data_IF_358298767109
#
_entry.id   IF_358298767109
#
_cell.length_a   1.000
_cell.length_b   1.000
_cell.length_c   1.000
_cell.angle_alpha   90.00
_cell.angle_beta   90.00
_cell.angle_gamma   90.00
#
_symmetry.space_group_name_H-M   'P 1'
#
loop_
_entity.id
_entity.type
_entity.pdbx_description
1 polymer ?
#
# COMPACT_ATOMS: atom_id res chain seq x y z
N UNK A 1 -5.68 -35.07 27.23
CA UNK A 1 -6.43 -33.45 27.05
C UNK A 1 -5.23 -33.29 25.58
N UNK A 2 -5.59 -33.60 24.78
CA UNK A 2 -5.09 -33.18 23.09
C UNK A 2 -5.43 -32.00 23.24
N UNK A 3 -4.14 -30.87 23.15
CA UNK A 3 -4.44 -29.31 23.16
C UNK A 3 -4.78 -28.86 21.84
N UNK A 4 -5.97 -28.26 21.93
CA UNK A 4 -7.02 -27.24 21.12
C UNK A 4 -6.21 -26.39 20.26
N UNK A 5 -5.81 -26.84 19.01
CA UNK A 5 -6.02 -25.58 17.95
C UNK A 5 -5.06 -24.27 18.38
N UNK A 6 -4.12 -23.91 18.17
CA UNK A 6 -3.49 -23.07 17.94
C UNK A 6 -4.25 -22.51 16.39
N UNK A 7 -5.20 -21.53 16.32
CA UNK A 7 -5.67 -21.10 14.95
C UNK A 7 -4.88 -19.88 14.32
N UNK A 8 -3.69 -20.43 13.54
CA UNK A 8 -3.89 -19.62 11.96
C UNK A 8 -4.09 -18.62 11.73
N UNK A 9 -3.52 -17.59 12.69
CA UNK A 9 -3.08 -15.94 12.07
C UNK A 9 -1.44 -15.88 12.35
N UNK A 10 -0.71 -17.01 11.34
CA UNK A 10 0.61 -16.22 11.19
C UNK A 10 0.57 -14.49 10.39
N UNK A 11 0.68 -13.85 11.00
CA UNK A 11 0.70 -12.40 10.49
C UNK A 11 2.30 -13.07 9.72
N UNK A 12 2.04 -12.83 8.29
CA UNK A 12 3.08 -13.03 7.47
C UNK A 12 3.11 -11.81 6.75
N UNK A 13 4.04 -10.64 7.88
CA UNK A 13 4.15 -9.82 7.47
C UNK A 13 5.32 -9.73 6.66
N UNK A 14 5.33 -9.90 4.96
CA UNK A 14 6.59 -9.76 4.76
C UNK A 14 6.79 -8.14 4.36
N UNK A 15 7.22 -7.74 5.15
CA UNK A 15 7.90 -6.42 5.43
C UNK A 15 9.08 -6.21 4.64
N UNK A 16 8.57 -6.17 2.99
CA UNK A 16 10.08 -6.05 2.06
C UNK A 16 10.49 -5.05 2.61
N UNK A 17 12.07 -4.97 2.77
CA UNK A 17 13.30 -4.28 3.30
C UNK A 17 13.01 -2.74 2.26
N UNK A 18 12.32 -2.11 2.79
CA UNK A 18 12.22 -0.39 2.14
C UNK A 18 13.81 -0.15 1.69
N UNK A 19 14.52 -0.57 0.74
CA UNK A 19 15.76 -0.15 -0.63
C UNK A 19 15.17 1.57 -0.56
N UNK A 20 15.98 2.28 0.19
CA UNK A 20 16.11 3.76 -0.27
C UNK A 20 16.10 4.10 -1.82
N UNK A 21 15.62 4.33 -2.72
CA UNK A 21 15.93 4.82 -3.60
C UNK A 21 15.17 6.49 -4.02
N UNK A 22 16.17 6.97 -3.98
CA UNK A 22 15.98 8.46 -4.54
C UNK A 22 15.25 8.28 -5.86
N UNK A 23 13.61 8.23 -5.81
CA UNK A 23 12.64 8.23 -6.64
C UNK A 23 11.57 9.17 -6.79
N UNK A 24 11.83 10.35 -7.45
CA UNK A 24 11.29 11.58 -7.59
C UNK A 24 9.72 11.30 -8.09
N UNK A 25 9.29 10.42 -7.42
CA UNK A 25 7.60 9.75 -7.60
C UNK A 25 7.08 10.01 -6.27
N UNK A 26 7.12 10.50 -5.47
CA UNK A 26 6.59 10.48 -4.23
C UNK A 26 5.27 10.06 -4.40
N UNK A 27 4.44 10.58 -5.29
CA UNK A 27 3.04 10.47 -5.27
C UNK A 27 2.50 8.98 -5.06
N UNK A 28 3.05 8.61 -6.27
CA UNK A 28 2.93 6.75 -6.11
C UNK A 28 3.41 6.25 -4.96
N UNK A 29 3.99 6.35 -4.74
CA UNK A 29 4.65 5.22 -3.28
C UNK A 29 3.39 6.06 -2.09
N UNK A 30 3.22 7.14 -2.11
CA UNK A 30 2.40 7.60 -0.88
C UNK A 30 0.93 6.95 -1.26
N UNK A 31 0.51 6.93 -2.04
CA UNK A 31 -0.55 6.74 -2.85
C UNK A 31 -0.54 4.95 -2.73
N UNK A 32 0.10 4.12 -3.09
CA UNK A 32 0.10 2.97 -2.78
C UNK A 32 0.49 2.53 -1.32
N UNK A 33 1.28 3.05 -0.61
CA UNK A 33 1.33 2.94 0.94
C UNK A 33 -0.36 3.48 1.69
N UNK A 34 -1.05 3.84 1.32
CA UNK A 34 -2.53 4.59 1.61
C UNK A 34 -3.63 3.69 1.04
N UNK A 35 -3.12 3.20 0.00
CA UNK A 35 -4.21 2.12 -0.47
C UNK A 35 -4.63 0.63 0.05
N UNK A 36 -2.48 0.22 0.55
CA UNK A 36 -2.30 -1.23 1.75
C UNK A 36 -3.28 -0.97 2.86
N UNK A 37 -2.71 0.22 3.44
CA UNK A 37 -3.52 0.14 4.63
C UNK A 37 -5.04 0.40 4.32
N UNK A 38 -5.62 1.24 3.84
CA UNK A 38 -6.74 1.47 3.33
C UNK A 38 -7.54 -0.49 3.25
N UNK A 39 -6.75 -1.43 2.21
CA UNK A 39 -7.54 -2.16 1.57
C UNK A 39 -7.44 -3.37 2.73
N UNK A 40 -6.79 -3.11 3.56
CA UNK A 40 -6.07 -3.98 4.70
C UNK A 40 -7.43 -4.14 5.64
N UNK A 41 -8.05 -2.69 6.36
CA UNK A 41 -8.84 -2.16 6.89
C UNK A 41 -10.33 -2.75 6.46
N UNK A 42 -10.23 -2.66 4.86
CA UNK A 42 -11.72 -3.17 4.38
C UNK A 42 -11.85 -4.61 4.24
N UNK A 43 -10.73 -5.15 4.52
CA UNK A 43 -10.56 -6.64 3.94
C UNK A 43 -10.49 -6.81 2.49
N UNK A 44 -10.07 -6.01 1.88
CA UNK A 44 -10.63 -5.83 0.51
C UNK A 44 -9.27 -5.25 -0.08
N UNK A 45 -8.29 -5.82 -0.48
CA UNK A 45 -6.91 -5.63 -0.96
C UNK A 45 -6.96 -4.81 -1.73
N UNK A 46 -7.56 -5.62 -3.26
CA UNK A 46 -7.96 -4.86 -4.29
C UNK A 46 -8.74 -3.60 -4.53
N UNK A 47 -9.57 -3.56 -3.74
CA UNK A 47 -10.18 -2.17 -3.74
C UNK A 47 -8.98 -0.93 -3.17
N UNK A 48 -8.52 -1.37 -1.55
CA UNK A 48 -7.61 -0.45 -1.46
C UNK A 48 -6.11 0.12 -2.20
N UNK A 49 -5.60 -0.57 -2.71
CA UNK A 49 -4.85 -0.61 -4.08
C UNK A 49 -4.97 0.14 -5.14
N UNK A 50 -6.17 -0.49 -5.45
CA UNK A 50 -6.69 0.44 -6.80
C UNK A 50 -6.91 1.87 -6.34
N UNK A 51 -7.75 2.38 -5.41
CA UNK A 51 -8.03 3.61 -4.99
C UNK A 51 -6.95 4.29 -4.42
N UNK A 52 -5.62 3.79 -3.76
CA UNK A 52 -4.72 3.70 -3.06
C UNK A 52 -3.81 4.00 -4.78
N UNK A 53 -3.25 3.29 -6.04
CA UNK A 53 -2.46 3.72 -7.31
C UNK A 53 -3.91 5.05 -8.09
N UNK A 54 -4.61 4.94 -8.14
CA UNK A 54 -5.66 5.75 -8.50
C UNK A 54 -4.84 7.29 -8.31
N UNK A 55 -4.92 7.35 -6.91
CA UNK A 55 -5.25 8.36 -5.93
C UNK A 55 -3.44 8.91 -6.06
N UNK A 56 -2.52 8.23 -6.19
CA UNK A 56 -1.11 8.40 -5.99
C UNK A 56 -0.63 9.04 -7.47
N UNK A 57 -1.35 8.09 -8.63
CA UNK A 57 -1.30 9.15 -9.63
C UNK A 57 -1.83 9.96 -10.26
N UNK A 58 -2.94 10.19 -9.95
CA UNK A 58 -3.86 11.51 -9.41
C UNK A 58 -2.97 12.73 -9.47
N UNK A 59 -2.63 11.91 -8.02
CA UNK A 59 -1.36 13.49 -7.42
C UNK A 59 0.32 13.73 -7.93
N UNK A 60 0.43 12.48 -8.71
CA UNK A 60 1.45 12.38 -9.67
C UNK A 60 1.49 13.35 -10.48
N UNK A 61 0.12 13.21 -11.51
CA UNK A 61 0.08 13.64 -12.52
C UNK A 61 -0.44 15.14 -12.40
N UNK A 62 -1.20 15.83 -11.67
CA UNK A 62 -1.61 17.35 -10.78
C UNK A 62 -0.15 17.94 -10.64
N UNK A 63 0.97 17.40 -10.25
CA UNK A 63 2.30 18.18 -9.61
C UNK A 63 2.83 18.50 -11.42
N UNK A 64 3.23 17.60 -12.01
CA UNK A 64 3.75 18.08 -13.64
C UNK A 64 3.17 18.75 -14.09
N UNK A 65 2.15 19.66 -13.34
CA UNK A 65 1.83 20.60 -14.43
C UNK A 65 2.32 21.82 -13.93
N UNK A 66 3.35 21.86 -13.43
CA UNK A 66 3.80 23.28 -12.37
C UNK A 66 5.07 23.64 -12.92
N UNK A 67 5.82 22.73 -13.84
CA UNK A 67 6.82 23.19 -15.11
C UNK A 67 6.52 23.64 -16.14
N UNK A 68 5.83 23.74 -16.58
CA UNK A 68 5.34 24.55 -17.86
C UNK A 68 4.57 26.04 -17.93
#
# INVERSE_FOLDING_TARGET
MTNEKNSGIKPESKTKEKKKKDVSDEGIAVGVALGLVGGLIFNNLGLGLALGVAFGAAFDSSKKKKKQ
#
